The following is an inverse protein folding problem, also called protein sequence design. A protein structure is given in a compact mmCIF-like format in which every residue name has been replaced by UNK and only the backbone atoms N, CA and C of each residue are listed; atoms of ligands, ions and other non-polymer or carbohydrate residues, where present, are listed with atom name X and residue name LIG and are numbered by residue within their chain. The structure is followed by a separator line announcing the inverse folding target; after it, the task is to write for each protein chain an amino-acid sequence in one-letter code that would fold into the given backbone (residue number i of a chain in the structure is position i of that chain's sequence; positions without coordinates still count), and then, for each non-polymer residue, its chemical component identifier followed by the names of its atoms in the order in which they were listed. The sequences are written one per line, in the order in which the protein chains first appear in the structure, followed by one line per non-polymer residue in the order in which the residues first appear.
data_IF_361233689144
#
_entry.id   IF_361233689144
#
_cell.length_a   1.000
_cell.length_b   1.000
_cell.length_c   1.000
_cell.angle_alpha   90.00
_cell.angle_beta   90.00
_cell.angle_gamma   90.00
#
_symmetry.space_group_name_H-M   'P 1'
#
loop_
_entity.id
_entity.type
_entity.pdbx_description
1 polymer ?
#
# COMPACT_ATOMS: atom_id res chain seq x y z
N UNK A 1 28.00 7.97 -4.14
CA UNK A 1 26.83 9.16 -3.46
C UNK A 1 26.40 8.19 -2.78
N UNK A 2 26.15 8.20 -1.19
CA UNK A 2 25.25 7.36 -0.51
C UNK A 2 23.86 7.56 -1.49
N UNK A 3 23.54 6.39 -1.64
CA UNK A 3 21.75 6.53 -2.02
C UNK A 3 21.00 6.83 -0.43
N UNK A 4 20.44 8.17 -0.45
CA UNK A 4 19.58 7.87 0.69
C UNK A 4 18.34 6.31 1.08
N UNK A 5 18.62 5.77 2.22
CA UNK A 5 17.72 5.04 2.93
C UNK A 5 16.65 5.46 2.82
N UNK A 6 15.60 4.62 2.25
CA UNK A 6 14.47 4.90 1.98
C UNK A 6 13.80 4.76 3.12
N UNK A 7 13.76 6.26 4.44
CA UNK A 7 13.39 5.86 5.96
C UNK A 7 11.89 5.19 5.21
N UNK A 8 11.51 3.52 5.70
CA UNK A 8 10.29 3.17 5.75
C UNK A 8 9.54 3.78 6.93
N UNK A 9 8.49 4.30 7.03
CA UNK A 9 7.76 4.37 8.14
C UNK A 9 7.02 3.85 8.73
N UNK A 10 7.24 3.65 9.77
CA UNK A 10 6.08 2.77 11.22
C UNK A 10 4.56 2.86 10.48
N UNK A 11 3.91 2.22 10.36
CA UNK A 11 2.52 2.06 9.83
C UNK A 11 1.82 2.92 11.04
N UNK A 12 0.99 3.86 10.88
CA UNK A 12 0.24 4.83 11.79
C UNK A 12 -0.92 3.68 11.56
N UNK A 13 -1.83 2.85 12.53
CA UNK A 13 -2.43 1.64 12.17
C UNK A 13 -4.16 2.56 12.68
N UNK A 14 -3.79 3.11 13.30
CA UNK A 14 -5.20 4.14 14.01
C UNK A 14 -5.69 4.99 13.03
N UNK A 15 -4.66 5.72 11.91
CA UNK A 15 -5.81 5.92 10.88
C UNK A 15 -6.11 4.98 9.57
N UNK A 16 -6.46 3.99 9.83
CA UNK A 16 -6.23 3.53 8.63
C UNK A 16 -7.90 2.94 8.80
N UNK A 17 -8.30 3.65 7.72
CA UNK A 17 -9.87 2.99 7.64
C UNK A 17 -10.70 1.62 7.88
N UNK A 18 -11.51 1.92 8.99
CA UNK A 18 -12.53 0.74 9.54
C UNK A 18 -12.95 -0.68 8.47
N UNK A 19 -13.27 0.21 7.54
CA UNK A 19 -14.09 -0.73 6.20
C UNK A 19 -13.04 -1.46 5.74
N UNK A 20 -11.30 -0.92 5.76
CA UNK A 20 -10.35 -2.29 5.53
C UNK A 20 -9.85 -3.08 6.50
N UNK A 21 -10.07 -2.36 8.06
CA UNK A 21 -9.54 -3.56 8.70
C UNK A 21 -10.20 -4.55 9.00
N UNK A 22 -11.70 -4.58 8.94
CA UNK A 22 -12.81 -5.44 8.93
C UNK A 22 -12.48 -6.62 7.86
N UNK A 23 -11.01 -6.26 6.58
CA UNK A 23 -11.43 -7.11 5.84
C UNK A 23 -10.34 -7.84 5.93
N UNK A 24 -10.20 -9.68 5.89
CA UNK A 24 -8.99 -10.62 5.86
C UNK A 24 -8.35 -10.40 5.10
N UNK A 25 -7.65 -9.40 3.97
CA UNK A 25 -6.89 -8.99 3.25
C UNK A 25 -5.69 -8.48 3.62
N UNK A 26 -5.00 -8.72 4.65
CA UNK A 26 -3.69 -7.97 4.85
C UNK A 26 -2.54 -9.00 5.13
N UNK A 27 -1.88 -8.64 4.27
CA UNK A 27 -0.45 -8.96 4.33
C UNK A 27 1.02 -8.08 4.65
N UNK A 28 2.28 -8.98 5.25
CA UNK A 28 3.36 -7.97 5.58
C UNK A 28 4.10 -8.05 4.29
N UNK A 29 5.02 -7.10 4.39
CA UNK A 29 6.49 -6.83 2.84
C UNK A 29 7.64 -6.45 3.99
N UNK A 30 8.39 -7.01 2.74
CA UNK A 30 9.73 -6.52 2.79
C UNK A 30 10.12 -5.42 2.12
N UNK A 31 11.37 -5.17 1.73
CA UNK A 31 11.70 -4.62 0.86
C UNK A 31 13.29 -5.56 0.88
N UNK A 32 12.71 -6.22 -0.78
CA UNK A 32 14.13 -6.72 -1.56
C UNK A 32 14.44 -6.56 -2.56
N UNK A 33 15.99 -6.39 -2.74
CA UNK A 33 16.61 -6.10 -3.70
C UNK A 33 16.12 -7.24 -5.30
N UNK A 34 15.83 -7.04 -6.23
CA UNK A 34 15.38 -7.68 -7.32
C UNK A 34 16.00 -7.44 -8.32
N UNK A 35 17.08 -8.05 -9.33
CA UNK A 35 17.58 -7.56 -10.68
C UNK A 35 17.95 -5.72 -10.35
N UNK A 36 18.78 -5.64 -8.89
CA UNK A 36 18.89 -4.38 -9.11
C UNK A 36 18.06 -3.09 -8.70
N UNK A 37 17.11 -3.65 -8.42
CA UNK A 37 15.92 -2.89 -8.38
C UNK A 37 15.42 -3.11 -6.74
N UNK A 38 14.97 -2.31 -5.66
CA UNK A 38 14.41 -2.62 -4.63
C UNK A 38 12.75 -2.65 -4.50
N UNK A 39 12.19 -3.56 -4.09
CA UNK A 39 10.85 -4.33 -4.31
C UNK A 39 10.38 -4.59 -3.29
N UNK A 40 9.06 -3.98 -3.16
CA UNK A 40 8.42 -3.97 -1.83
C UNK A 40 7.74 -5.88 -2.12
N UNK A 41 7.85 -6.82 -1.33
CA UNK A 41 7.72 -8.25 -1.24
C UNK A 41 6.48 -8.43 0.04
N UNK A 42 5.64 -8.69 -1.15
CA UNK A 42 4.53 -9.29 0.42
C UNK A 42 4.34 -10.51 0.40
N UNK A 43 4.07 -10.83 1.96
CA UNK A 43 4.60 -12.12 3.25
C UNK A 43 3.43 -12.30 3.77
N UNK A 44 2.96 -13.59 3.88
CA UNK A 44 2.01 -14.30 4.68
C UNK A 44 2.00 -13.84 6.04
N UNK A 45 1.65 -12.96 6.54
CA UNK A 45 2.00 -12.72 8.34
C UNK A 45 2.09 -13.79 9.06
N UNK A 46 3.28 -13.41 9.74
CA UNK A 46 3.68 -14.89 11.24
C UNK A 46 4.61 -15.81 10.26
N UNK A 47 4.84 -15.39 9.35
CA UNK A 47 5.53 -17.10 8.10
C UNK A 47 6.85 -16.26 7.82
N UNK A 48 7.67 -17.32 6.79
CA UNK A 48 8.76 -16.41 5.69
C UNK A 48 7.88 -17.01 4.52
N UNK A 49 7.02 -17.21 4.47
CA UNK A 49 6.07 -17.79 2.80
C UNK A 49 6.05 -16.41 2.65
N UNK A 50 6.52 -15.91 0.86
CA UNK A 50 5.79 -14.89 0.18
C UNK A 50 4.23 -14.95 0.09
N UNK A 51 3.34 -13.73 0.01
CA UNK A 51 2.46 -13.94 0.08
C UNK A 51 1.76 -13.70 -1.62
N UNK A 52 0.44 -14.11 -2.06
CA UNK A 52 0.01 -13.73 -3.54
C UNK A 52 -1.29 -13.03 -3.54
N UNK A 53 -1.29 -12.25 -4.48
CA UNK A 53 -1.87 -11.24 -4.65
C UNK A 53 -3.45 -11.60 -5.55
N UNK A 54 -3.32 -13.28 -5.38
CA UNK A 54 -4.47 -14.21 -5.73
C UNK A 54 -5.21 -14.95 -4.91
N UNK A 55 -4.27 -15.64 -3.95
CA UNK A 55 -4.33 -16.59 -2.78
C UNK A 55 -4.93 -15.80 -2.18
N UNK A 56 -6.38 -16.22 -1.11
CA UNK A 56 -6.55 -15.66 -0.27
C UNK A 56 -6.18 -16.67 0.98
N UNK A 57 -5.64 -17.47 0.57
CA UNK A 57 -4.96 -18.52 2.06
C UNK A 57 -3.62 -18.03 2.36
N UNK A 58 -3.28 -17.30 1.44
CA UNK A 58 -1.81 -16.63 1.91
C UNK A 58 -1.87 -15.01 2.92
N UNK A 59 -3.75 -14.58 3.02
CA UNK A 59 -3.81 -13.36 3.48
C UNK A 59 -4.41 -13.67 4.72
N UNK A 60 -4.24 -12.79 6.09
CA UNK A 60 -4.51 -12.66 7.28
C UNK A 60 -5.70 -11.32 7.67
N UNK A 61 -6.06 -11.49 8.39
CA UNK A 61 -6.72 -10.25 9.12
C UNK A 61 -5.97 -9.37 9.43
N UNK A 62 -6.54 -7.75 9.79
CA UNK A 62 -5.87 -6.80 9.81
C UNK A 62 -4.79 -7.16 11.68
N UNK A 63 -5.68 -7.80 12.35
CA UNK A 63 -4.88 -7.73 13.48
C UNK A 63 -4.20 -8.64 13.68
N UNK A 64 -3.98 -9.67 12.57
CA UNK A 64 -2.63 -10.68 12.74
C UNK A 64 -2.05 -10.37 12.47
N UNK A 65 -2.11 -9.08 10.95
CA UNK A 65 -1.09 -9.06 10.01
C UNK A 65 -0.19 -7.72 11.05
N UNK A 66 -0.90 -7.04 11.82
CA UNK A 66 -0.05 -6.05 12.52
C UNK A 66 0.55 -6.83 14.11
N UNK A 67 -0.24 -7.84 14.12
CA UNK A 67 0.81 -8.51 15.41
C UNK A 67 1.89 -8.95 14.78
N UNK A 68 2.01 -9.60 13.84
CA UNK A 68 3.07 -10.35 12.79
C UNK A 68 3.99 -9.24 12.26
N UNK A 69 3.54 -8.08 12.05
CA UNK A 69 4.86 -7.02 11.41
C UNK A 69 5.30 -6.84 13.03
N UNK A 70 4.63 -6.30 14.29
CA UNK A 70 5.15 -5.71 15.53
C UNK A 70 5.82 -7.08 16.49
N UNK A 71 6.11 -8.08 15.89
CA UNK A 71 6.53 -9.28 16.60
C UNK A 71 7.90 -9.89 15.67
N UNK A 72 7.54 -9.33 14.47
CA UNK A 72 8.65 -10.76 13.97
C UNK A 72 9.59 -10.34 13.65
N UNK A 73 10.82 -11.64 13.97
CA UNK A 73 12.15 -11.86 13.36
C UNK A 73 12.40 -12.91 12.63
N UNK A 74 12.76 -12.39 11.54
CA UNK A 74 13.20 -11.05 10.88
C UNK A 74 12.20 -10.13 10.72
N UNK A 75 12.21 -8.71 10.90
CA UNK A 75 11.43 -8.10 10.87
C UNK A 75 11.14 -7.91 9.75
N UNK A 76 9.19 -7.28 9.56
CA UNK A 76 8.90 -6.89 8.27
C UNK A 76 9.12 -5.26 8.27
N UNK A 77 9.22 -4.98 7.35
CA UNK A 77 9.16 -3.31 6.76
C UNK A 77 7.37 -2.43 6.67
N UNK A 78 6.91 -3.56 6.85
CA UNK A 78 5.49 -3.19 6.75
C UNK A 78 4.19 -3.34 6.54
N UNK A 79 2.86 -3.46 6.22
CA UNK A 79 1.86 -4.21 6.03
C UNK A 79 1.22 -3.57 4.88
N UNK A 80 0.16 -4.06 4.17
CA UNK A 80 -0.80 -4.02 3.15
C UNK A 80 -1.77 -4.80 2.73
N UNK A 81 -2.31 -4.08 1.91
CA UNK A 81 -3.57 -4.71 1.67
C UNK A 81 -4.16 -5.13 0.11
N UNK A 82 -4.27 -6.20 0.41
CA UNK A 82 -4.54 -7.08 -0.87
C UNK A 82 -6.38 -6.40 -1.68
N UNK A 83 -5.87 -6.03 -3.21
CA UNK A 83 -7.36 -5.99 -4.01
C UNK A 83 -7.69 -7.26 -4.41
N UNK A 84 -9.15 -7.56 -4.56
CA UNK A 84 -9.77 -8.69 -5.18
C UNK A 84 -11.05 -8.36 -5.50
N UNK A 85 -11.14 -9.36 -6.37
CA UNK A 85 -12.50 -8.67 -6.72
C UNK A 85 -13.34 -9.48 -6.34
N UNK A 86 -13.78 -9.65 -5.23
CA UNK A 86 -15.03 -9.63 -3.63
C UNK A 86 -15.30 -8.22 -3.09
N UNK A 87 -14.37 -7.62 -3.31
CA UNK A 87 -14.01 -6.30 -2.55
C UNK A 87 -14.50 -5.48 -3.17
N UNK A 88 -15.54 -3.97 -2.82
CA UNK A 88 -15.76 -2.60 -3.05
C UNK A 88 -14.67 -1.62 -3.54
N UNK A 89 -13.48 -2.13 -4.11
CA UNK A 89 -11.85 -1.25 -3.56
C UNK A 89 -11.60 -1.29 -4.55
N UNK A 90 -10.90 0.32 -5.02
CA UNK A 90 -10.26 0.65 -5.94
C UNK A 90 -8.84 1.00 -5.73
N UNK A 91 -7.77 0.82 -5.56
CA UNK A 91 -6.35 1.66 -5.22
C UNK A 91 -5.89 2.32 -6.53
N UNK A 92 -5.29 3.47 -6.57
CA UNK A 92 -5.17 4.47 -7.01
C UNK A 92 -3.41 4.97 -6.81
N UNK A 93 -2.71 4.95 -7.31
CA UNK A 93 -1.41 4.64 -6.80
C UNK A 93 -0.49 5.89 -7.86
N UNK A 94 -0.23 6.86 -7.17
CA UNK A 94 0.65 8.36 -8.04
C UNK A 94 2.11 8.50 -7.89
N UNK A 95 2.26 7.99 -8.32
CA UNK A 95 4.18 7.94 -8.52
C UNK A 95 4.71 8.98 -8.75
N UNK A 96 5.82 9.41 -7.56
CA UNK A 96 6.60 10.41 -7.92
C UNK A 96 6.28 11.84 -7.86
N UNK A 97 4.55 11.57 -7.21
CA UNK A 97 4.41 13.36 -7.32
C UNK A 97 3.91 13.91 -5.87
N UNK A 98 5.11 13.42 -4.96
CA UNK A 98 5.19 14.06 -3.40
C UNK A 98 6.66 14.41 -3.00
N UNK A 99 7.26 15.53 -3.08
CA UNK A 99 8.13 15.73 -2.08
C UNK A 99 8.08 15.31 -0.59
N UNK A 100 8.95 14.19 -0.11
CA UNK A 100 9.23 13.33 1.11
C UNK A 100 9.52 13.99 2.23
N UNK A 101 10.82 15.42 2.02
CA UNK A 101 10.71 16.57 3.63
C UNK A 101 9.92 17.49 3.61
N UNK A 102 9.27 17.99 2.52
CA UNK A 102 8.39 19.50 2.70
C UNK A 102 6.42 18.54 2.51
N UNK A 103 6.54 17.05 2.24
CA UNK A 103 4.91 16.78 1.63
C UNK A 103 4.23 17.53 0.52
N UNK A 104 4.82 18.65 -0.15
CA UNK A 104 4.40 19.09 -1.21
C UNK A 104 3.90 18.21 -1.77
N UNK A 105 2.62 18.37 -2.61
CA UNK A 105 2.30 17.27 -4.15
C UNK A 105 2.53 18.25 -5.41
N UNK A 106 2.55 17.35 -6.63
CA UNK A 106 2.33 18.33 -7.56
C UNK A 106 1.22 18.27 -7.81
N UNK A 107 0.91 19.42 -8.41
CA UNK A 107 -0.53 20.10 -9.21
C UNK A 107 -1.07 18.89 -9.83
N UNK A 108 -0.67 18.18 -11.03
CA UNK A 108 -1.52 17.09 -11.05
C UNK A 108 -1.86 16.51 -10.05
N UNK A 109 -1.48 15.32 -9.48
CA UNK A 109 -1.64 15.12 -8.24
C UNK A 109 -2.13 15.31 -7.20
N UNK A 110 -2.26 16.37 -7.08
CA UNK A 110 -3.63 17.54 -6.14
C UNK A 110 -4.71 17.06 -6.63
N UNK A 111 -4.75 17.97 -7.90
CA UNK A 111 -6.21 17.86 -8.55
C UNK A 111 -6.53 16.46 -8.02
N UNK A 112 -6.16 15.21 -8.09
CA UNK A 112 -6.37 14.31 -7.78
C UNK A 112 -7.29 14.11 -6.69
N UNK A 113 -5.94 14.42 -5.68
CA UNK A 113 -6.37 14.11 -3.86
C UNK A 113 -7.99 14.60 -3.67
N UNK A 114 -7.69 16.14 -4.20
CA UNK A 114 -8.38 17.15 -3.93
C UNK A 114 -9.96 16.79 -4.27
N UNK A 115 -10.38 16.02 -5.78
CA UNK A 115 -11.04 15.35 -6.54
C UNK A 115 -12.06 13.80 -5.41
N UNK A 116 -11.20 13.78 -4.57
CA UNK A 116 -11.44 12.59 -3.93
C UNK A 116 -12.37 12.73 -2.51
N UNK A 117 -13.52 13.01 -2.89
CA UNK A 117 -14.99 12.85 -1.74
C UNK A 117 -14.67 12.38 -0.71
N UNK A 118 -15.22 11.24 -0.67
CA UNK A 118 -15.00 9.84 -0.15
C UNK A 118 -13.81 9.01 -0.50
N UNK A 119 -12.89 8.53 0.36
CA UNK A 119 -11.60 8.22 0.15
C UNK A 119 -10.73 7.92 1.42
N UNK A 120 -9.47 7.37 0.99
CA UNK A 120 -8.40 7.10 2.07
C UNK A 120 -7.22 7.48 0.94
N UNK A 121 -6.80 8.33 1.71
CA UNK A 121 -5.61 8.86 0.78
C UNK A 121 -4.44 9.29 1.97
N UNK A 122 -3.40 8.76 1.65
CA UNK A 122 -1.95 8.72 2.32
C UNK A 122 -0.81 8.40 1.45
N UNK A 123 0.43 9.04 2.08
CA UNK A 123 1.90 9.06 1.51
C UNK A 123 2.22 7.63 1.56
N UNK A 124 2.60 7.27 -0.07
CA UNK A 124 3.76 5.77 0.20
C UNK A 124 4.74 5.71 0.76
N UNK A 125 4.93 4.42 1.40
CA UNK A 125 6.34 4.30 1.93
C UNK A 125 7.81 5.04 1.51
N UNK A 126 7.76 5.24 0.65
CA UNK A 126 9.19 6.00 0.05
C UNK A 126 8.97 7.66 0.43
N UNK A 127 7.49 7.94 0.85
CA UNK A 127 7.02 9.28 0.87
C UNK A 127 7.29 10.45 -0.35
N UNK A 128 7.37 9.60 -1.38
CA UNK A 128 7.68 10.45 -2.98
C UNK A 128 6.53 10.33 -3.84
N UNK A 129 5.55 9.47 -3.35
CA UNK A 129 4.10 9.05 -4.25
C UNK A 129 3.16 8.88 -2.95
N UNK A 130 2.02 8.92 -3.66
CA UNK A 130 0.64 8.94 -2.86
C UNK A 130 -0.46 7.97 -3.48
N UNK A 131 -0.85 7.22 -2.65
CA UNK A 131 -1.99 5.72 -2.22
C UNK A 131 -3.22 6.66 -2.49
N UNK A 132 -4.36 6.27 -3.06
CA UNK A 132 -5.87 6.54 -2.80
C UNK A 132 -6.54 5.50 -3.07
N UNK A 133 -7.51 5.25 -1.89
CA UNK A 133 -8.18 3.72 -1.71
C UNK A 133 -9.54 4.27 -1.62
N UNK A 134 -10.61 4.03 -2.48
CA UNK A 134 -12.17 4.17 -2.84
C UNK A 134 -12.58 2.87 -3.19
N UNK A 135 -13.85 3.52 -2.27
CA UNK A 135 -15.27 2.16 -3.10
C UNK A 135 -15.49 2.49 -4.71
N UNK A 136 -14.97 1.87 -5.38
CA UNK A 136 -15.23 1.66 -6.95
C UNK A 136 -14.81 0.59 -7.39
N UNK A 137 -14.79 0.39 -8.81
CA UNK A 137 -14.54 -0.56 -9.61
C UNK A 137 -13.36 0.09 -11.08
N UNK A 138 -12.30 -0.94 -11.14
CA UNK A 138 -11.79 -0.67 -12.11
C UNK A 138 -12.39 -1.02 -13.94
N UNK A 139 -12.68 -0.87 -14.25
CA UNK A 139 -12.97 -1.70 -16.07
C UNK A 139 -11.30 -2.30 -15.64
N UNK A 140 -11.95 -4.00 -16.45
CA UNK A 140 -10.76 -4.38 -16.66
C UNK A 140 -9.83 -5.46 -15.56
N UNK A 141 -10.20 -4.49 -14.63
CA UNK A 141 -9.13 -5.12 -13.34
C UNK A 141 -7.71 -3.98 -12.82
N UNK A 142 -7.21 -3.36 -14.19
CA UNK A 142 -6.36 -2.48 -13.77
C UNK A 142 -6.39 -1.77 -15.26
N UNK A 143 -5.82 -0.20 -15.01
CA UNK A 143 -5.67 0.56 -15.80
C UNK A 143 -4.43 1.32 -15.18
N UNK A 144 -3.38 2.01 -16.34
CA UNK A 144 -2.06 2.57 -16.20
C UNK A 144 -2.37 3.45 -17.13
N UNK A 145 -2.31 5.20 -17.33
CA UNK A 145 -1.79 6.33 -17.76
C UNK A 145 -0.90 7.41 -17.02
N UNK A 146 0.50 7.51 -18.22
CA UNK A 146 1.33 7.63 -17.47
C UNK A 146 1.89 7.48 -16.21
N UNK A 147 1.98 8.29 -14.90
CA UNK A 147 1.88 8.34 -13.73
C UNK A 147 1.03 7.71 -12.56
N UNK A 148 0.03 7.49 -13.14
CA UNK A 148 -1.37 7.05 -12.16
C UNK A 148 -1.66 5.94 -13.02
N UNK A 149 -1.79 4.57 -11.87
CA UNK A 149 -1.94 3.16 -12.07
C UNK A 149 -3.32 3.28 -10.85
N UNK A 150 -4.28 2.58 -11.81
CA UNK A 150 -5.39 2.14 -11.03
C UNK A 150 -5.30 0.49 -11.02
N UNK A 151 -5.68 0.13 -9.87
CA UNK A 151 -5.53 -1.82 -9.38
C UNK A 151 -7.71 -1.76 -8.50
N UNK A 152 -8.21 -2.67 -9.00
CA UNK A 152 -9.36 -3.56 -8.18
C UNK A 152 -9.41 -4.71 -8.03
N UNK A 153 -7.86 -5.38 -8.27
CA UNK A 153 -7.92 -6.74 -8.06
C UNK A 153 -6.17 -7.12 -8.49
N UNK A 154 -6.04 -8.58 -8.48
CA UNK A 154 -4.41 -9.05 -8.02
C UNK A 154 -3.11 -7.87 -7.83
N UNK A 155 -3.21 -6.99 -7.27
CA UNK A 155 -2.56 -6.42 -6.43
C UNK A 155 -3.02 -5.90 -5.33
N UNK A 156 -1.46 -5.45 -4.32
CA UNK A 156 -1.19 -5.14 -2.96
C UNK A 156 -1.00 -3.83 -3.47
N UNK A 157 -1.33 -2.86 -2.33
CA UNK A 157 -1.01 -1.80 -1.85
C UNK A 157 0.14 -1.72 -0.37
N UNK A 158 1.07 -1.41 -0.03
CA UNK A 158 1.49 -1.10 0.85
C UNK A 158 1.01 0.02 1.73
N UNK A 159 0.40 -0.07 2.65
CA UNK A 159 -0.12 0.85 4.04
C UNK A 159 0.84 1.59 5.01
N UNK A 160 0.69 2.56 4.89
CA UNK A 160 1.33 3.46 6.19
C UNK A 160 0.91 4.15 7.12
N UNK A 161 -0.85 4.37 6.98
CA UNK A 161 -1.61 5.50 7.68
C UNK A 161 -1.20 6.49 7.93
N UNK A 162 -0.01 7.08 6.90
CA UNK A 162 0.25 8.41 6.65
C UNK A 162 -0.70 9.49 6.26
N UNK A 163 -1.55 9.91 6.41
CA UNK A 163 -3.23 10.54 5.95
C UNK A 163 -2.24 12.12 5.01
N UNK A 164 -2.94 11.99 4.41
CA UNK A 164 -2.89 13.41 3.46
C UNK A 164 -4.33 14.27 3.56
#
# INVERSE_FOLDING_TARGET
MPQASAAVHTPIVANIPEQLTERPQWVCWRLEERDGKNTKVPYTPGTERRASSTDLMTWRTFGEAVGAYERAEPSYDGIGFVFCSADPFAGIDLDKCRDPETGAVEEWAQKLVDSVQEGYVEASPSGTGVHIIVEGTVRGGAVRKGPIEMYGRNRFFTVTGLVL
#
